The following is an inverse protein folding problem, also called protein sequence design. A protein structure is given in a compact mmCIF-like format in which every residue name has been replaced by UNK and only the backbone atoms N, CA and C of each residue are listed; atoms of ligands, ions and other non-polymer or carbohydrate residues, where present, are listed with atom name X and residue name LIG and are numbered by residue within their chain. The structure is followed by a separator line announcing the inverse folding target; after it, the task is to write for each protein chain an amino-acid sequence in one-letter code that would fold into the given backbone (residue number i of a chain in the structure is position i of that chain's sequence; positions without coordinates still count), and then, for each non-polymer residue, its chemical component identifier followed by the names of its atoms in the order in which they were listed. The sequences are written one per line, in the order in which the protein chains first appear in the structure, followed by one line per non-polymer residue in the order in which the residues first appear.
data_IF_246579627156
#
_entry.id   IF_246579627156
#
_cell.length_a   1.000
_cell.length_b   1.000
_cell.length_c   1.000
_cell.angle_alpha   90.00
_cell.angle_beta   90.00
_cell.angle_gamma   90.00
#
_symmetry.space_group_name_H-M   'P 1'
#
loop_
_entity.id
_entity.type
_entity.pdbx_description
1 polymer ?
#
# COMPACT_ATOMS: atom_id res chain seq x y z
N UNK A 1 -12.74 -3.92 -5.75
CA UNK A 1 -12.99 -4.01 -4.18
C UNK A 1 -14.03 -5.49 -4.14
N UNK A 2 -15.12 -5.27 -4.31
CA UNK A 2 -15.87 -6.50 -4.52
C UNK A 2 -15.55 -7.70 -5.26
N UNK A 3 -14.28 -7.58 -5.98
CA UNK A 3 -13.75 -8.85 -7.20
C UNK A 3 -13.64 -10.13 -6.20
N UNK A 4 -12.52 -10.98 -6.26
CA UNK A 4 -11.90 -12.04 -5.46
C UNK A 4 -11.13 -11.89 -4.57
N UNK A 5 -10.80 -12.05 -3.33
CA UNK A 5 -9.86 -11.98 -2.67
C UNK A 5 -8.55 -12.05 -3.34
N UNK A 6 -7.18 -11.61 -2.44
CA UNK A 6 -5.92 -11.42 -2.92
C UNK A 6 -5.84 -10.87 -4.32
N UNK A 7 -6.64 -9.85 -5.58
CA UNK A 7 -6.32 -8.93 -6.02
C UNK A 7 -6.30 -7.77 -5.90
N UNK A 8 -5.59 -6.71 -6.57
CA UNK A 8 -4.81 -6.11 -6.19
C UNK A 8 -6.14 -4.80 -6.59
N UNK A 9 -6.55 -4.14 -5.60
CA UNK A 9 -7.73 -2.98 -6.02
C UNK A 9 -7.07 -1.49 -6.03
N UNK A 10 -7.06 -0.80 -7.40
CA UNK A 10 -6.54 0.23 -7.89
C UNK A 10 -7.57 1.44 -8.03
N UNK A 11 -7.41 2.49 -7.36
CA UNK A 11 -8.27 3.51 -7.70
C UNK A 11 -7.36 4.66 -7.86
N UNK A 12 -8.18 5.74 -8.60
CA UNK A 12 -7.64 7.10 -8.70
C UNK A 12 -8.30 8.35 -7.43
N UNK A 13 -7.95 8.97 -6.97
CA UNK A 13 -7.99 9.90 -5.79
C UNK A 13 -7.29 11.09 -5.86
N UNK A 14 -8.49 12.20 -5.52
CA UNK A 14 -7.76 13.56 -5.70
C UNK A 14 -7.48 14.05 -7.17
N UNK A 15 -7.91 13.51 -8.48
CA UNK A 15 -7.43 13.95 -9.60
C UNK A 15 -5.87 13.96 -10.66
N UNK A 16 -5.09 13.07 -9.34
CA UNK A 16 -3.73 12.97 -9.74
C UNK A 16 -3.32 11.82 -8.88
N UNK A 17 -3.19 10.80 -7.83
CA UNK A 17 -2.76 10.09 -7.63
C UNK A 17 -3.36 8.46 -7.47
N UNK A 18 -2.67 7.74 -7.56
CA UNK A 18 -3.42 6.37 -7.72
C UNK A 18 -2.86 5.54 -5.97
N UNK A 19 -3.96 4.89 -5.46
CA UNK A 19 -3.97 4.48 -4.45
C UNK A 19 -4.11 2.62 -4.63
N UNK A 20 -3.47 1.92 -3.96
CA UNK A 20 -3.96 0.59 -3.89
C UNK A 20 -4.20 -0.46 -2.99
N UNK A 21 -4.77 -1.26 -3.27
CA UNK A 21 -5.83 -1.51 -2.06
C UNK A 21 -5.48 -3.84 -2.00
N UNK A 22 -5.09 -4.28 -1.27
CA UNK A 22 -5.51 -5.91 -1.83
C UNK A 22 -7.23 -6.23 -0.92
N UNK A 23 -7.61 -6.61 -1.89
CA UNK A 23 -8.80 -7.33 -1.99
C UNK A 23 -9.05 -8.43 -0.64
N UNK A 24 -9.66 -8.28 0.27
CA UNK A 24 -9.99 -9.09 1.46
C UNK A 24 -11.21 -9.65 1.86
N UNK A 25 -12.43 -9.27 0.97
CA UNK A 25 -13.48 -10.43 1.25
C UNK A 25 -13.85 -10.57 0.59
N UNK A 26 -14.63 -11.64 0.60
CA UNK A 26 -15.37 -12.76 -0.45
C UNK A 26 -15.90 -11.52 -2.00
N UNK A 27 -16.22 -12.56 -2.66
CA UNK A 27 -16.86 -11.71 -4.36
C UNK A 27 -17.96 -10.95 -3.71
N UNK A 28 -18.15 -10.00 -4.22
CA UNK A 28 -19.75 -8.87 -3.80
C UNK A 28 -19.16 -8.30 -2.26
N UNK A 29 -18.59 -8.60 -1.69
CA UNK A 29 -17.96 -7.86 0.05
C UNK A 29 -17.19 -6.63 -0.13
N UNK A 30 -17.96 -5.77 -0.16
CA UNK A 30 -16.52 -4.47 -0.21
C UNK A 30 -15.82 -3.95 1.13
N UNK A 31 -14.56 -5.07 1.24
CA UNK A 31 -13.61 -5.12 2.19
C UNK A 31 -11.99 -5.05 1.51
N UNK A 32 -11.34 -4.20 2.27
CA UNK A 32 -9.86 -4.76 1.35
C UNK A 32 -8.84 -3.75 2.69
N UNK A 33 -7.42 -4.01 2.09
CA UNK A 33 -6.62 -3.25 2.82
C UNK A 33 -5.59 -2.24 2.13
N UNK A 34 -5.45 -1.25 2.28
CA UNK A 34 -4.86 0.29 1.84
C UNK A 34 -3.41 -0.19 2.13
N UNK A 35 -2.81 -0.62 0.85
CA UNK A 35 -1.21 -0.33 1.41
C UNK A 35 -0.62 0.91 1.54
N UNK A 36 0.06 1.34 2.32
CA UNK A 36 0.34 3.15 3.41
C UNK A 36 1.38 3.39 2.66
N UNK A 37 2.36 2.07 3.16
CA UNK A 37 3.80 2.71 3.06
C UNK A 37 4.54 1.32 3.02
N UNK A 38 6.09 1.48 2.38
CA UNK A 38 6.47 0.65 2.40
C UNK A 38 7.87 0.70 2.67
N UNK A 39 8.70 0.00 2.69
CA UNK A 39 10.35 -0.20 3.59
C UNK A 39 10.90 -0.36 2.24
N UNK A 40 11.79 0.37 0.87
CA UNK A 40 12.64 0.28 -0.33
C UNK A 40 13.30 -1.04 -0.11
N UNK A 41 13.29 -2.40 -0.39
CA UNK A 41 14.56 -2.97 -0.15
C UNK A 41 15.42 -3.08 -1.37
N UNK A 42 15.02 -3.27 -2.47
CA UNK A 42 15.36 -3.42 -3.30
C UNK A 42 14.99 -2.66 -4.62
N UNK A 43 15.57 -2.59 -5.91
CA UNK A 43 14.80 -1.40 -7.42
C UNK A 43 15.07 -0.08 -6.49
N UNK A 44 15.42 0.15 -5.93
CA UNK A 44 15.57 1.61 -5.37
C UNK A 44 16.01 2.64 -6.36
N UNK A 45 16.59 2.40 -7.15
CA UNK A 45 17.60 3.19 -7.97
C UNK A 45 15.69 3.29 -9.74
N UNK A 46 15.48 2.50 -9.45
CA UNK A 46 14.33 2.24 -10.38
C UNK A 46 13.05 3.55 -9.79
N UNK A 47 13.07 3.27 -8.52
CA UNK A 47 12.12 4.10 -7.58
C UNK A 47 12.24 5.38 -7.72
N UNK A 48 13.65 5.80 -7.87
CA UNK A 48 14.40 7.24 -7.68
C UNK A 48 13.70 7.51 -9.31
N UNK A 49 14.53 6.80 -10.41
CA UNK A 49 13.91 7.25 -11.41
C UNK A 49 12.45 7.73 -11.72
N UNK A 50 11.12 6.97 -11.26
CA UNK A 50 10.42 7.16 -11.33
C UNK A 50 9.96 8.33 -10.71
N UNK A 51 10.47 8.72 -9.25
CA UNK A 51 10.25 9.77 -8.13
C UNK A 51 11.52 10.81 -8.44
N UNK A 52 11.71 11.76 -9.84
CA UNK A 52 13.31 12.52 -9.65
C UNK A 52 13.30 13.86 -8.57
N UNK A 53 12.09 14.04 -8.39
CA UNK A 53 11.97 15.55 -7.41
C UNK A 53 12.29 15.03 -5.46
N UNK A 54 12.44 13.68 -5.25
CA UNK A 54 12.20 13.12 -3.80
C UNK A 54 14.08 13.84 -3.15
N UNK A 55 13.91 14.04 -2.51
CA UNK A 55 15.88 14.24 -1.46
C UNK A 55 15.99 13.17 -0.78
N UNK A 56 15.41 11.73 -0.33
CA UNK A 56 15.60 11.42 0.75
C UNK A 56 14.91 9.94 0.68
N UNK A 57 15.75 9.08 0.45
CA UNK A 57 14.92 7.56 0.21
C UNK A 57 14.14 7.22 0.95
N UNK A 58 13.71 7.51 2.06
CA UNK A 58 12.68 7.32 3.02
C UNK A 58 11.42 7.80 2.76
N UNK A 59 11.53 8.90 1.96
CA UNK A 59 10.10 9.86 1.02
C UNK A 59 10.07 8.80 -0.09
N UNK A 60 10.34 7.46 -0.67
CA UNK A 60 10.20 6.57 -1.76
C UNK A 60 8.95 6.12 -2.10
N UNK A 61 8.44 5.51 -0.81
CA UNK A 61 6.90 4.60 -0.41
C UNK A 61 6.57 5.57 0.98
N UNK A 62 7.14 6.44 1.83
CA UNK A 62 6.34 6.87 2.62
C UNK A 62 5.50 7.64 2.32
N UNK A 63 3.86 7.13 1.92
CA UNK A 63 2.62 7.00 1.66
C UNK A 63 1.90 6.70 0.31
N UNK A 64 0.70 6.74 0.41
CA UNK A 64 0.06 5.41 -0.59
C UNK A 64 0.06 5.76 -1.90
N UNK A 65 0.30 7.35 -2.53
CA UNK A 65 0.40 7.67 -3.74
C UNK A 65 1.69 8.12 -3.90
N UNK A 66 2.92 7.64 -3.04
CA UNK A 66 4.36 7.56 -3.54
C UNK A 66 4.66 6.45 -3.48
N UNK A 67 4.35 5.29 -3.26
CA UNK A 67 4.39 4.02 -3.07
C UNK A 67 4.48 3.23 -4.75
N UNK A 68 2.91 3.79 -4.90
CA UNK A 68 2.22 3.99 -6.05
C UNK A 68 3.01 4.52 -7.49
N UNK A 69 3.62 5.51 -7.41
CA UNK A 69 4.14 5.86 -8.13
C UNK A 69 5.84 5.80 -8.33
N UNK A 70 6.30 5.22 -6.91
CA UNK A 70 7.65 4.33 -6.90
C UNK A 70 7.48 2.87 -7.51
N UNK A 71 6.62 2.12 -7.36
CA UNK A 71 6.78 1.17 -7.95
C UNK A 71 6.14 1.01 -9.30
N UNK A 72 5.74 1.67 -9.93
CA UNK A 72 4.66 1.82 -11.40
C UNK A 72 3.18 1.72 -11.40
N UNK A 73 2.46 1.57 -10.09
CA UNK A 73 1.11 1.29 -10.25
C UNK A 73 0.71 2.63 -10.54
N UNK A 74 -0.33 1.74 -11.34
CA UNK A 74 -1.75 3.26 -12.17
C UNK A 74 -3.12 2.34 -12.40
N UNK A 75 -3.69 3.11 -12.66
CA UNK A 75 -5.43 2.25 -12.96
C UNK A 75 -5.10 0.97 -13.87
N UNK A 76 -4.16 0.48 -14.45
CA UNK A 76 -3.82 -0.36 -15.42
C UNK A 76 -3.37 -1.77 -14.97
N UNK A 77 -3.12 -1.90 -13.05
CA UNK A 77 -2.88 -2.59 -12.31
C UNK A 77 -3.86 -3.55 -11.42
N UNK A 78 -5.09 -2.26 -11.55
CA UNK A 78 -6.50 -2.76 -11.03
C UNK A 78 -6.70 -4.37 -11.62
N UNK A 79 -7.06 -5.11 -10.80
CA UNK A 79 -7.44 -6.30 -10.59
C UNK A 79 -6.33 -7.24 -10.87
N UNK A 80 -5.05 -7.30 -10.81
CA UNK A 80 -4.06 -8.24 -10.90
C UNK A 80 -4.19 -9.14 -9.54
N UNK A 81 -3.91 -10.17 -9.81
CA UNK A 81 -3.95 -11.39 -8.66
C UNK A 81 -2.79 -10.92 -8.21
N UNK A 82 -2.57 -10.86 -6.88
CA UNK A 82 -1.26 -10.45 -6.19
C UNK A 82 -1.15 -11.93 -5.71
N UNK A 83 -1.17 -13.14 -5.95
CA UNK A 83 -1.15 -14.18 -4.75
C UNK A 83 -0.87 -15.87 -5.92
N UNK A 84 -1.46 -15.26 -7.15
CA UNK A 84 -0.50 -16.27 -8.53
C UNK A 84 0.54 -15.60 -8.64
N UNK A 85 1.15 -14.42 -8.64
CA UNK A 85 2.18 -13.88 -8.96
C UNK A 85 2.75 -14.08 -10.75
N UNK A 86 2.00 -13.66 -11.12
CA UNK A 86 1.90 -14.10 -13.08
C UNK A 86 2.19 -13.04 -13.57
N UNK A 87 1.59 -11.44 -13.06
CA UNK A 87 1.76 -10.57 -13.72
C UNK A 87 2.37 -9.02 -13.13
N UNK A 88 3.40 -9.75 -12.27
CA UNK A 88 4.71 -9.03 -11.78
C UNK A 88 4.16 -8.40 -10.71
N UNK A 89 3.26 -8.51 -10.31
CA UNK A 89 2.78 -7.60 -8.87
C UNK A 89 2.27 -8.85 -7.82
N UNK A 90 3.26 -9.47 -6.74
CA UNK A 90 2.58 -10.35 -5.46
C UNK A 90 2.96 -9.66 -4.28
N UNK A 91 2.60 -10.48 -3.58
CA UNK A 91 2.65 -10.11 -1.67
C UNK A 91 3.07 -11.51 -1.64
N UNK A 92 4.24 -11.43 -0.66
CA UNK A 92 4.99 -12.57 -0.61
C UNK A 92 5.29 -12.48 1.20
N UNK A 93 5.32 -13.70 1.49
CA UNK A 93 5.91 -13.99 2.69
C UNK A 93 7.53 -14.04 2.97
N UNK A 94 7.95 -12.81 3.65
CA UNK A 94 9.25 -12.72 3.22
C UNK A 94 9.96 -13.51 5.11
N UNK A 95 8.83 -14.52 6.02
CA UNK A 95 9.77 -15.10 6.83
C UNK A 95 9.55 -14.07 8.20
N UNK A 96 9.23 -12.89 8.07
CA UNK A 96 9.56 -11.60 9.31
C UNK A 96 8.05 -11.88 9.53
N UNK A 97 8.26 -12.33 11.73
CA UNK A 97 7.21 -12.41 12.00
C UNK A 97 6.36 -10.81 12.45
N UNK A 98 4.94 -10.60 12.44
CA UNK A 98 4.63 -9.41 12.71
C UNK A 98 5.24 -8.99 13.94
N UNK A 99 5.26 -7.45 14.34
CA UNK A 99 5.77 -6.90 15.87
C UNK A 99 4.79 -7.52 16.46
N UNK A 100 5.49 -7.92 18.24
CA UNK A 100 4.25 -8.68 19.26
C UNK A 100 2.87 -7.40 18.99
N UNK A 101 3.36 -6.30 19.80
CA UNK A 101 2.80 -5.72 19.47
C UNK A 101 2.53 -4.45 18.16
N UNK A 102 1.11 -4.37 18.02
CA UNK A 102 0.73 -3.44 17.00
C UNK A 102 -0.69 -2.77 16.92
N UNK A 103 -0.43 -1.86 17.89
CA UNK A 103 -2.01 -0.84 18.46
C UNK A 103 -2.57 -0.41 17.29
N UNK A 104 -3.73 -0.72 17.14
CA UNK A 104 -4.46 0.35 15.72
C UNK A 104 -4.63 1.76 16.39
N UNK A 105 -4.38 2.48 15.06
CA UNK A 105 -4.91 3.73 14.92
C UNK A 105 -5.52 4.16 14.42
N UNK A 106 -6.07 5.25 14.46
CA UNK A 106 -6.90 6.24 13.66
C UNK A 106 -6.40 6.09 12.59
N UNK A 107 -7.64 5.84 11.40
CA UNK A 107 -6.84 6.19 9.71
C UNK A 107 -6.85 7.75 9.27
N UNK A 108 -6.05 7.78 8.37
CA UNK A 108 -5.32 9.36 7.98
C UNK A 108 -6.75 9.52 6.50
N UNK A 109 -7.08 10.77 6.91
CA UNK A 109 -7.85 11.58 5.96
C UNK A 109 -9.26 10.59 5.38
N UNK A 110 -9.41 10.34 6.50
CA UNK A 110 -10.73 9.64 6.75
C UNK A 110 -12.18 10.92 7.28
N UNK A 111 -13.06 11.15 7.01
CA UNK A 111 -14.07 11.78 7.72
C UNK A 111 -14.97 10.90 8.79
N UNK A 112 -15.08 9.44 8.55
CA UNK A 112 -16.08 8.98 8.75
C UNK A 112 -15.65 7.46 9.39
N UNK A 113 -15.90 6.98 10.85
CA UNK A 113 -14.79 5.77 11.23
C UNK A 113 -13.37 5.82 11.87
N UNK A 114 -13.40 7.36 12.41
CA UNK A 114 -12.12 8.06 12.62
C UNK A 114 -11.71 7.47 14.54
N UNK A 115 -12.91 7.04 15.17
CA UNK A 115 -13.09 6.13 16.15
C UNK A 115 -12.06 4.75 16.00
N UNK A 116 -12.43 4.13 14.52
CA UNK A 116 -12.32 2.61 14.50
C UNK A 116 -10.48 2.80 14.11
N UNK A 117 -9.93 1.82 15.00
CA UNK A 117 -8.29 1.87 14.96
C UNK A 117 -8.07 0.93 14.03
N UNK A 118 -8.54 1.17 12.71
CA UNK A 118 -7.96 0.14 11.84
C UNK A 118 -6.96 0.43 10.61
N UNK A 119 -5.72 1.68 11.51
CA UNK A 119 -4.53 1.23 10.64
C UNK A 119 -3.38 0.50 11.52
N UNK A 120 -2.53 0.02 10.95
CA UNK A 120 -2.03 -0.33 11.62
C UNK A 120 -0.17 0.04 10.82
N UNK A 121 1.20 0.06 11.53
CA UNK A 121 2.51 0.09 10.98
C UNK A 121 3.35 -0.29 12.35
N UNK A 122 4.53 -0.55 11.67
CA UNK A 122 5.34 -1.12 12.24
C UNK A 122 6.33 0.28 13.42
N UNK A 123 6.21 -0.01 14.59
CA UNK A 123 6.54 1.21 15.26
C UNK A 123 8.22 1.64 15.33
N UNK A 124 8.45 2.78 15.13
CA UNK A 124 9.45 3.67 15.03
C UNK A 124 10.35 3.47 13.38
N UNK A 125 9.63 2.59 12.34
CA UNK A 125 10.22 2.17 10.76
C UNK A 125 9.73 4.25 10.53
N UNK A 126 11.52 4.16 9.91
CA UNK A 126 11.01 5.49 9.25
C UNK A 126 10.62 6.29 7.74
N UNK A 127 10.17 4.57 7.46
CA UNK A 127 9.39 4.39 6.03
C UNK A 127 7.95 4.99 6.60
N UNK A 128 7.31 5.12 7.69
CA UNK A 128 6.35 4.89 8.20
C UNK A 128 5.75 6.75 7.64
N UNK A 129 4.50 6.94 6.92
CA UNK A 129 4.14 8.10 6.25
C UNK A 129 3.55 9.10 7.18
N UNK A 130 3.34 8.56 8.55
CA UNK A 130 2.93 10.01 9.46
C UNK A 130 2.08 8.68 10.87
N UNK A 131 3.31 8.68 11.75
CA UNK A 131 3.00 7.90 12.89
C UNK A 131 1.82 8.07 13.37
#
# INVERSE_FOLDING_TARGET
MFGPPGHMYVYFTYGMHWCCNTVCGDEGEGSGVLIRALEPIDGIERMRAARPRIRKDRELCSGPARLTQAMGITGEQNGIDLVAARDGYTILDDGTPPPDEVPGSARIGIREGTDLLWRWFVAGNVNVSRA
#
